data_IF_843268354989
#
_entry.id   IF_843268354989
#
_cell.length_a   1.000
_cell.length_b   1.000
_cell.length_c   1.000
_cell.angle_alpha   90.00
_cell.angle_beta   90.00
_cell.angle_gamma   90.00
#
_symmetry.space_group_name_H-M   'P 1'
#
loop_
_entity.id
_entity.type
_entity.pdbx_description
1 polymer ?
#
# COMPACT_ATOMS: atom_id res chain seq x y z
N UNK A 1 -0.43 -7.59 -9.17
CA UNK A 1 0.41 -7.30 -8.19
C UNK A 1 0.56 -9.32 -7.87
N UNK A 2 2.11 -9.61 -7.60
CA UNK A 2 2.39 -10.88 -7.63
C UNK A 2 1.92 -10.74 -5.66
N UNK A 3 0.51 -11.74 -5.63
CA UNK A 3 0.05 -11.98 -3.84
C UNK A 3 0.80 -12.52 -3.36
N UNK A 4 1.91 -14.00 -3.56
CA UNK A 4 3.47 -14.85 -3.02
C UNK A 4 3.94 -13.56 -2.56
N UNK A 5 4.51 -12.69 -3.14
CA UNK A 5 5.69 -11.94 -3.24
C UNK A 5 5.20 -11.02 -1.56
N UNK A 6 4.05 -10.25 -1.52
CA UNK A 6 3.04 -9.84 -0.54
C UNK A 6 2.94 -10.67 1.13
N UNK A 7 2.49 -11.81 0.40
CA UNK A 7 2.50 -12.89 1.63
C UNK A 7 3.89 -13.21 2.12
N UNK A 8 4.98 -13.13 1.61
CA UNK A 8 6.68 -13.35 2.25
C UNK A 8 7.26 -11.87 2.59
N UNK A 9 6.42 -10.53 2.51
CA UNK A 9 7.05 -9.63 3.09
C UNK A 9 5.35 -9.06 3.85
N UNK A 10 4.77 -9.63 4.00
CA UNK A 10 3.80 -9.37 4.73
C UNK A 10 3.87 -8.68 6.47
N UNK A 11 5.24 -9.48 7.15
CA UNK A 11 5.70 -9.12 8.29
C UNK A 11 6.08 -6.98 8.51
N UNK A 12 7.06 -7.06 7.36
CA UNK A 12 7.21 -5.56 7.22
C UNK A 12 5.70 -4.77 7.01
N UNK A 13 5.21 -5.04 5.79
CA UNK A 13 4.27 -4.53 5.01
C UNK A 13 3.12 -4.26 6.37
N UNK A 14 2.73 -5.30 7.41
CA UNK A 14 1.84 -4.81 8.38
C UNK A 14 2.65 -4.04 9.20
N UNK A 15 4.00 -3.65 9.77
CA UNK A 15 4.97 -2.90 10.34
C UNK A 15 4.74 -1.18 10.05
N UNK A 16 4.72 -1.15 8.18
CA UNK A 16 4.08 0.13 8.13
C UNK A 16 2.91 0.35 8.04
N UNK A 17 1.80 -0.37 8.01
CA UNK A 17 0.19 -0.33 8.15
C UNK A 17 0.18 0.11 9.52
N UNK A 18 1.09 -0.95 10.80
CA UNK A 18 0.83 -0.27 11.94
C UNK A 18 1.51 1.05 12.11
N UNK A 19 2.27 1.61 11.38
CA UNK A 19 3.39 2.39 11.57
C UNK A 19 2.69 3.92 10.93
N UNK A 20 1.90 3.60 9.86
CA UNK A 20 0.75 5.14 9.30
C UNK A 20 -0.04 4.89 9.94
N UNK A 21 -0.92 3.80 10.14
CA UNK A 21 -2.63 3.67 11.09
C UNK A 21 -2.51 2.95 12.42
N UNK A 22 -1.65 3.63 13.30
CA UNK A 22 -1.57 3.32 14.85
C UNK A 22 -2.84 2.88 15.88
N UNK A 23 -4.51 2.88 15.09
CA UNK A 23 -5.11 2.01 15.51
C UNK A 23 -5.64 0.55 15.09
N UNK A 24 -4.72 0.08 14.20
CA UNK A 24 -4.97 -0.80 13.70
C UNK A 24 -4.19 -1.88 14.83
N UNK A 25 -4.16 -2.78 15.01
CA UNK A 25 -3.49 -4.00 15.47
C UNK A 25 -2.89 -5.00 15.12
N UNK A 26 -1.90 -5.69 15.38
CA UNK A 26 -1.18 -6.23 14.48
C UNK A 26 -1.87 -7.80 13.94
N UNK A 27 -2.67 -8.23 15.43
CA UNK A 27 -4.01 -9.16 15.29
C UNK A 27 -5.10 -9.12 13.99
N UNK A 28 -5.44 -8.02 13.79
CA UNK A 28 -6.38 -7.38 13.11
C UNK A 28 -5.93 -7.88 11.29
N UNK A 29 -4.38 -7.24 11.54
CA UNK A 29 -3.99 -7.45 10.37
C UNK A 29 -3.76 -8.96 9.80
N UNK A 30 -2.87 -9.50 11.21
CA UNK A 30 -2.54 -10.76 10.68
C UNK A 30 -4.15 -11.58 10.34
N UNK A 31 -5.14 -11.33 10.48
CA UNK A 31 -6.36 -12.00 10.35
C UNK A 31 -6.56 -11.81 8.53
N UNK A 32 -5.96 -10.71 7.78
CA UNK A 32 -6.25 -10.39 6.97
C UNK A 32 -4.91 -10.33 5.98
N UNK A 33 -4.07 -11.20 6.61
CA UNK A 33 -2.58 -11.19 5.20
C UNK A 33 -3.35 -11.70 4.38
N UNK A 34 -2.19 -10.88 3.32
CA UNK A 34 -3.09 -10.84 1.91
C UNK A 34 -4.17 -10.23 1.31
N UNK A 35 -4.86 -10.10 1.80
CA UNK A 35 -6.42 -9.64 1.58
C UNK A 35 -6.36 -7.67 1.90
N UNK A 36 -5.44 -7.11 1.36
CA UNK A 36 -5.76 -5.30 0.89
C UNK A 36 -6.52 -4.91 0.73
N UNK A 37 -7.92 -5.25 -0.12
CA UNK A 37 -9.20 -4.75 0.25
C UNK A 37 -10.03 -4.81 1.69
N UNK A 38 -9.65 -5.83 2.62
CA UNK A 38 -10.48 -5.80 3.81
C UNK A 38 -9.57 -4.85 4.49
N UNK A 39 -8.37 -4.88 4.81
CA UNK A 39 -7.67 -3.76 5.39
C UNK A 39 -8.25 -2.04 4.93
N UNK A 40 -8.35 -2.10 3.66
CA UNK A 40 -8.93 -0.53 3.33
C UNK A 40 -10.56 -0.69 3.78
N UNK A 41 -11.69 -1.33 3.93
CA UNK A 41 -12.61 -1.25 4.27
C UNK A 41 -12.52 -1.08 5.99
N UNK A 42 -11.62 -1.74 6.57
CA UNK A 42 -11.23 -1.34 7.99
C UNK A 42 -11.01 0.10 8.00
N UNK A 43 -9.52 0.52 7.29
CA UNK A 43 -9.51 2.15 7.02
C UNK A 43 -10.38 3.04 7.46
N UNK A 44 -11.63 2.60 6.51
CA UNK A 44 -12.58 3.29 5.90
C UNK A 44 -13.73 3.17 7.22
N UNK A 45 -13.71 1.98 7.30
CA UNK A 45 -15.10 1.96 9.01
C UNK A 45 -13.80 2.63 10.41
N UNK A 46 -12.92 2.28 10.51
CA UNK A 46 -11.89 2.93 12.03
C UNK A 46 -11.77 4.46 11.62
N UNK A 47 -11.47 4.73 10.64
CA UNK A 47 -10.43 6.28 10.46
C UNK A 47 -11.86 7.27 9.84
N UNK A 48 -12.80 6.48 9.28
CA UNK A 48 -13.53 7.62 8.04
C UNK A 48 -12.94 8.01 6.85
N UNK A 49 -11.94 7.45 6.56
CA UNK A 49 -11.76 7.54 5.20
C UNK A 49 -12.24 7.54 3.88
N UNK A 50 -11.38 7.84 3.24
CA UNK A 50 -12.43 7.83 1.62
C UNK A 50 -11.99 6.17 1.10
N UNK A 51 -12.81 5.76 0.51
CA UNK A 51 -12.14 4.55 -0.21
C UNK A 51 -11.16 5.11 -0.74
N UNK A 52 -10.65 5.90 -1.88
CA UNK A 52 -9.94 6.18 -2.29
C UNK A 52 -8.61 6.70 -1.44
N UNK A 53 -8.51 7.40 -0.24
CA UNK A 53 -7.10 7.48 0.61
C UNK A 53 -6.77 5.78 1.08
N UNK A 54 -7.83 5.26 0.97
CA UNK A 54 -7.49 3.84 2.33
C UNK A 54 -6.87 3.26 0.87
N UNK A 55 -7.30 3.26 -0.54
CA UNK A 55 -6.55 2.31 -1.06
C UNK A 55 -5.23 3.16 -2.01
N UNK A 56 -5.06 4.77 -1.63
CA UNK A 56 -3.51 5.23 -1.92
C UNK A 56 -2.70 4.65 -0.91
N UNK A 57 -3.10 5.09 0.41
CA UNK A 57 -1.99 4.54 1.36
C UNK A 57 -1.76 3.25 1.42
N UNK A 58 -2.54 1.82 1.20
CA UNK A 58 -2.18 0.78 1.07
C UNK A 58 -1.29 1.02 -0.18
N UNK A 59 -1.67 1.16 -1.52
CA UNK A 59 -0.93 0.97 -2.72
C UNK A 59 0.60 2.02 -2.40
N UNK A 60 0.24 2.82 -1.76
CA UNK A 60 2.24 3.80 -1.46
C UNK A 60 2.83 2.67 -0.78
N UNK A 61 2.56 1.86 0.26
CA UNK A 61 2.79 0.79 0.87
C UNK A 61 3.41 -0.31 0.36
N UNK A 62 1.94 -1.26 -0.29
CA UNK A 62 2.58 -2.05 -0.81
C UNK A 62 3.51 -1.76 -2.09
N UNK A 63 3.71 -0.48 -3.03
CA UNK A 63 4.87 -0.46 -4.15
C UNK A 63 5.78 -0.35 -3.73
N UNK A 64 6.11 -0.05 -2.59
CA UNK A 64 7.65 0.31 -1.85
C UNK A 64 7.66 -0.98 -1.63
N UNK A 65 6.93 -1.88 -1.36
CA UNK A 65 7.92 -3.74 -1.00
C UNK A 65 7.59 -4.35 -2.66
N UNK A 66 6.73 -4.31 -3.37
CA UNK A 66 6.92 -4.34 -4.90
C UNK A 66 7.88 -3.84 -6.14
N UNK A 67 8.10 -2.65 -5.85
CA UNK A 67 9.22 -1.93 -6.53
C UNK A 67 10.43 -2.45 -6.45
N UNK A 68 10.73 -3.34 -6.57
CA UNK A 68 12.34 -3.89 -7.50
C UNK A 68 12.40 -4.03 -8.30
N UNK A 69 11.13 -3.43 -9.02
CA UNK A 69 10.79 -4.03 -11.00
C UNK A 69 10.54 -2.38 -11.32
N UNK A 70 9.67 -1.70 -10.85
CA UNK A 70 9.15 -0.88 -11.76
C UNK A 70 9.82 0.69 -12.29
N UNK A 71 10.54 1.29 -10.89
CA UNK A 71 10.98 1.94 -10.67
C UNK A 71 11.71 3.22 -12.11
N UNK A 72 11.79 2.08 -12.79
CA UNK A 72 13.00 2.25 -14.56
C UNK A 72 11.74 2.80 -15.68
N UNK A 73 10.62 3.54 -15.46
CA UNK A 73 9.58 3.54 -16.04
C UNK A 73 8.51 4.99 -16.28
N UNK A 74 8.97 5.97 -14.25
CA UNK A 74 8.49 7.49 -14.51
C UNK A 74 9.66 8.16 -14.68
N UNK A 75 10.73 7.84 -14.56
CA UNK A 75 11.65 8.42 -15.22
C UNK A 75 11.62 8.99 -16.72
N UNK A 76 10.80 8.78 -17.68
CA UNK A 76 10.63 9.06 -19.40
C UNK A 76 9.82 10.02 -19.59
N UNK A 77 8.56 10.31 -17.79
CA UNK A 77 7.21 11.54 -18.59
C UNK A 77 7.39 12.48 -18.60
N UNK A 78 8.93 13.02 -17.83
CA UNK A 78 9.16 14.71 -18.00
C UNK A 78 9.63 15.41 -19.01
N UNK A 79 10.24 14.98 -20.04
CA UNK A 79 11.19 15.41 -21.15
C UNK A 79 9.77 15.65 -22.26
N UNK A 80 8.62 15.94 -22.73
CA UNK A 80 7.80 16.87 -23.53
C UNK A 80 7.01 17.70 -22.66
N UNK A 81 7.93 18.66 -22.20
CA UNK A 81 6.76 20.18 -21.94
C UNK A 81 8.28 21.23 -22.06
N UNK A 82 8.82 21.34 -23.25
CA UNK A 82 9.88 22.33 -23.81
C UNK A 82 8.42 23.03 -24.07
N UNK A 83 8.47 24.20 -23.55
CA UNK A 83 7.95 25.88 -23.70
C UNK A 83 8.22 25.97 -25.34
N UNK A 84 7.85 26.56 -26.29
CA UNK A 84 7.07 27.82 -25.93
C UNK A 84 5.72 28.25 -26.13
#
# INVERSE_FOLDING_TARGET
>A
MNEDILKGKWNEIKGEIRSRWGKLNDDELEGMRGNFTSIGGLLQQRYGLKQDEARDGLNKILSRFNSRVEDFKDDLRDDNSAHP
#
